data_IF_587434512166
#
_entry.id   IF_587434512166
#
_cell.length_a   1.000
_cell.length_b   1.000
_cell.length_c   1.000
_cell.angle_alpha   90.00
_cell.angle_beta   90.00
_cell.angle_gamma   90.00
#
_symmetry.space_group_name_H-M   'P 1'
#
loop_
_entity.id
_entity.type
_entity.pdbx_description
1 polymer ?
#
# COMPACT_ATOMS: atom_id res chain seq x y z
N UNK A 1 -32.04 -61.56 -37.07
CA UNK A 1 -31.94 -61.67 -38.84
C UNK A 1 -32.58 -59.97 -38.99
N UNK A 2 -31.86 -58.78 -39.45
CA UNK A 2 -30.77 -58.20 -40.29
C UNK A 2 -30.40 -57.25 -39.10
N UNK A 3 -28.79 -56.86 -38.79
CA UNK A 3 -28.04 -55.79 -38.88
C UNK A 3 -28.28 -54.54 -39.90
N UNK A 4 -28.05 -53.41 -39.44
CA UNK A 4 -27.88 -52.30 -40.99
C UNK A 4 -26.88 -51.40 -39.76
N UNK A 5 -25.85 -51.17 -40.54
CA UNK A 5 -24.84 -49.96 -39.75
C UNK A 5 -25.21 -48.41 -40.28
N UNK A 6 -25.37 -47.64 -38.91
CA UNK A 6 -25.36 -46.39 -39.20
C UNK A 6 -23.77 -45.54 -38.87
N UNK A 7 -23.29 -45.24 -39.88
CA UNK A 7 -21.72 -44.86 -39.93
C UNK A 7 -22.30 -42.88 -39.37
N UNK A 8 -21.04 -42.39 -38.92
CA UNK A 8 -21.00 -41.03 -38.46
C UNK A 8 -20.99 -40.06 -39.71
N UNK A 9 -22.13 -38.88 -40.00
CA UNK A 9 -21.37 -38.10 -41.05
C UNK A 9 -20.27 -37.45 -41.27
N UNK A 10 -20.41 -36.87 -42.68
CA UNK A 10 -18.78 -36.20 -42.97
C UNK A 10 -18.70 -34.77 -42.46
N UNK A 11 -17.27 -34.65 -42.68
CA UNK A 11 -16.82 -33.41 -42.56
C UNK A 11 -16.93 -32.26 -41.97
N UNK A 12 -15.73 -32.15 -40.44
CA UNK A 12 -15.10 -31.24 -40.44
C UNK A 12 -14.02 -30.49 -41.61
N UNK A 13 -14.19 -29.49 -42.43
CA UNK A 13 -13.11 -29.44 -43.38
C UNK A 13 -13.48 -28.48 -43.68
N UNK A 14 -13.99 -27.33 -43.11
CA UNK A 14 -13.67 -25.76 -43.49
C UNK A 14 -13.28 -24.72 -42.48
N UNK A 15 -12.29 -23.99 -43.23
CA UNK A 15 -12.04 -22.55 -41.68
C UNK A 15 -10.74 -23.04 -41.39
N UNK A 16 -9.77 -23.89 -42.08
CA UNK A 16 -8.37 -23.25 -41.71
C UNK A 16 -7.76 -22.15 -43.21
N UNK A 17 -8.49 -22.06 -44.59
CA UNK A 17 -7.69 -21.52 -45.11
C UNK A 17 -8.66 -19.98 -45.32
N UNK A 18 -9.66 -19.92 -44.76
CA UNK A 18 -10.32 -18.38 -44.28
C UNK A 18 -9.43 -17.85 -43.21
N UNK A 19 -9.14 -18.38 -42.30
CA UNK A 19 -8.22 -17.80 -40.93
C UNK A 19 -6.63 -17.22 -41.43
N UNK A 20 -6.29 -17.92 -42.75
CA UNK A 20 -5.25 -17.41 -43.16
C UNK A 20 -5.20 -16.22 -44.34
N UNK A 21 -6.44 -16.39 -44.99
CA UNK A 21 -6.41 -15.06 -45.58
C UNK A 21 -6.72 -13.82 -44.93
N UNK A 22 -7.38 -13.62 -43.81
CA UNK A 22 -7.42 -12.84 -42.69
C UNK A 22 -6.34 -12.34 -42.02
N UNK A 23 -5.32 -13.17 -42.11
CA UNK A 23 -4.10 -13.23 -41.52
C UNK A 23 -3.22 -12.66 -42.18
N UNK A 24 -3.33 -12.32 -43.90
CA UNK A 24 -2.36 -11.92 -44.91
C UNK A 24 -3.07 -10.56 -45.21
N UNK A 25 -4.39 -10.05 -45.02
CA UNK A 25 -4.86 -8.73 -45.45
C UNK A 25 -4.31 -7.68 -44.01
N UNK A 26 -4.08 -8.22 -42.87
CA UNK A 26 -3.63 -7.13 -41.88
C UNK A 26 -2.00 -6.92 -41.43
N UNK A 27 -1.47 -7.82 -42.60
CA UNK A 27 0.32 -7.42 -42.34
C UNK A 27 0.99 -6.39 -43.97
N UNK A 28 -0.38 -6.10 -44.79
CA UNK A 28 0.12 -5.65 -46.03
C UNK A 28 -0.08 -3.92 -45.73
N UNK A 29 0.21 -3.66 -44.68
CA UNK A 29 -0.02 -1.83 -45.19
C UNK A 29 1.90 -1.24 -45.45
N UNK A 30 1.95 -0.80 -46.27
CA UNK A 30 3.25 -0.51 -46.77
C UNK A 30 3.81 0.93 -46.86
N UNK A 31 4.84 1.12 -47.11
CA UNK A 31 5.18 2.80 -46.28
C UNK A 31 5.06 3.75 -47.29
N UNK A 32 5.12 5.24 -46.95
CA UNK A 32 6.07 6.01 -47.72
C UNK A 32 6.67 7.16 -47.25
N UNK A 33 8.22 7.11 -47.41
CA UNK A 33 8.84 8.33 -46.96
C UNK A 33 8.52 9.67 -48.41
N UNK A 34 8.89 10.67 -47.75
CA UNK A 34 9.91 11.54 -48.18
C UNK A 34 10.26 12.78 -47.88
N UNK A 35 11.49 12.87 -48.56
CA UNK A 35 12.87 13.38 -47.46
C UNK A 35 12.60 14.86 -48.87
N UNK A 36 13.11 16.86 -48.37
CA UNK A 36 13.83 17.61 -49.14
C UNK A 36 13.98 18.70 -48.27
N UNK A 37 15.85 18.23 -47.77
CA UNK A 37 16.66 19.39 -47.58
C UNK A 37 16.07 21.59 -47.23
N UNK A 38 16.75 21.18 -46.50
CA UNK A 38 17.66 22.38 -46.07
C UNK A 38 17.74 23.57 -46.56
N UNK A 39 17.27 24.73 -45.53
CA UNK A 39 18.08 26.16 -45.43
C UNK A 39 18.35 26.73 -44.51
N UNK A 40 18.63 27.22 -43.74
CA UNK A 40 19.13 28.20 -42.47
C UNK A 40 19.03 29.64 -43.03
N UNK A 41 18.04 30.65 -42.27
CA UNK A 41 19.00 32.01 -41.91
C UNK A 41 18.11 33.01 -40.94
N UNK A 42 18.91 33.91 -40.32
CA UNK A 42 19.02 34.26 -39.26
C UNK A 42 17.69 35.18 -38.86
N UNK A 43 17.10 35.37 -37.29
CA UNK A 43 16.55 36.62 -36.98
C UNK A 43 15.89 37.79 -37.22
N UNK A 44 14.46 38.44 -36.98
CA UNK A 44 14.73 39.59 -36.89
C UNK A 44 13.64 39.88 -35.82
N UNK A 45 13.81 40.67 -34.68
CA UNK A 45 13.20 40.69 -33.61
C UNK A 45 12.06 42.03 -33.53
N UNK A 46 10.52 41.45 -32.97
CA UNK A 46 9.88 42.19 -32.75
C UNK A 46 9.23 42.35 -30.91
N UNK A 47 9.62 42.37 -30.04
CA UNK A 47 9.01 42.72 -28.40
C UNK A 47 7.62 43.21 -28.28
N UNK A 48 7.17 42.74 -27.27
CA UNK A 48 6.30 43.52 -26.49
C UNK A 48 5.21 41.96 -25.35
N UNK A 49 5.07 42.45 -24.35
CA UNK A 49 5.54 42.37 -23.19
C UNK A 49 5.22 41.41 -22.04
N UNK A 50 6.47 41.15 -21.26
CA UNK A 50 6.62 40.72 -19.84
C UNK A 50 5.29 40.25 -19.20
N UNK A 51 4.67 39.65 -18.39
CA UNK A 51 4.71 39.24 -17.08
C UNK A 51 4.97 38.40 -16.29
N UNK A 52 5.57 38.42 -15.35
CA UNK A 52 6.39 37.38 -14.80
C UNK A 52 5.88 36.22 -14.27
N UNK A 53 7.08 35.15 -15.15
CA UNK A 53 6.45 33.83 -14.17
C UNK A 53 8.22 33.34 -13.56
N UNK A 54 8.47 33.55 -13.01
CA UNK A 54 10.21 33.11 -12.07
C UNK A 54 9.97 31.86 -11.73
N UNK A 55 10.46 30.75 -11.61
CA UNK A 55 10.71 29.86 -11.05
C UNK A 55 10.60 28.47 -11.75
N UNK A 56 10.91 27.73 -12.49
CA UNK A 56 11.57 26.62 -12.87
C UNK A 56 12.45 26.43 -12.31
N UNK A 57 12.38 25.31 -11.18
CA UNK A 57 13.60 24.84 -10.60
C UNK A 57 13.26 23.17 -10.62
N UNK A 58 14.05 22.47 -10.96
CA UNK A 58 13.77 20.69 -10.67
C UNK A 58 12.93 20.50 -9.63
N UNK A 59 12.22 19.31 -9.84
CA UNK A 59 11.84 18.49 -8.60
C UNK A 59 12.77 18.12 -7.99
N UNK A 60 12.67 18.23 -6.66
CA UNK A 60 14.03 17.96 -5.65
C UNK A 60 12.97 16.76 -5.27
N UNK A 61 13.59 15.09 -5.85
CA UNK A 61 13.78 14.06 -5.17
C UNK A 61 14.59 13.73 -4.18
N UNK A 62 14.04 13.91 -2.76
CA UNK A 62 14.46 13.96 -2.11
C UNK A 62 13.31 14.33 -0.86
N UNK A 63 12.64 13.30 -0.76
CA UNK A 63 11.66 13.85 0.74
C UNK A 63 12.32 13.54 2.00
N UNK A 64 12.17 14.78 2.46
CA UNK A 64 13.06 15.04 3.85
C UNK A 64 12.19 14.51 4.92
N UNK A 65 12.97 12.98 5.63
CA UNK A 65 12.45 12.82 7.07
C UNK A 65 12.09 13.64 7.81
N UNK A 66 10.44 13.86 8.32
CA UNK A 66 10.43 14.34 8.98
C UNK A 66 10.51 13.40 10.38
N UNK A 67 11.49 13.52 11.12
CA UNK A 67 11.46 12.91 12.46
C UNK A 67 10.84 14.36 13.11
N UNK A 68 9.33 13.64 13.31
CA UNK A 68 8.14 13.84 14.87
C UNK A 68 8.75 13.06 15.84
N UNK A 69 9.28 13.68 16.63
CA UNK A 69 9.09 13.80 17.92
C UNK A 69 7.62 13.08 18.34
N UNK A 70 6.91 12.20 18.39
CA UNK A 70 5.94 12.26 19.18
C UNK A 70 5.68 12.96 20.41
N UNK A 71 4.86 14.17 20.55
CA UNK A 71 4.89 14.96 21.69
C UNK A 71 4.51 14.35 22.95
N UNK A 72 4.21 13.02 23.12
CA UNK A 72 4.51 12.55 24.15
C UNK A 72 5.55 10.90 24.77
N UNK A 73 6.05 11.09 23.60
CA UNK A 73 7.95 10.27 23.89
C UNK A 73 7.37 8.81 23.77
N UNK A 74 6.16 8.20 23.30
CA UNK A 74 5.89 6.56 23.26
C UNK A 74 6.44 6.01 22.06
N UNK A 75 6.36 6.80 20.91
CA UNK A 75 6.75 6.08 19.98
C UNK A 75 7.91 7.47 18.99
N UNK A 76 8.78 6.96 18.31
CA UNK A 76 9.07 7.99 16.86
C UNK A 76 8.68 6.84 15.67
N UNK A 77 9.16 7.75 14.56
CA UNK A 77 8.98 6.61 13.54
C UNK A 77 9.23 7.84 12.35
N UNK A 78 9.85 6.79 11.05
CA UNK A 78 10.31 7.50 9.81
C UNK A 78 9.87 6.56 8.92
N UNK A 79 10.35 7.66 7.16
CA UNK A 79 9.37 7.20 6.65
C UNK A 79 10.05 6.95 5.52
N UNK A 80 10.64 6.11 4.21
CA UNK A 80 11.38 6.37 3.21
C UNK A 80 10.70 5.58 1.92
N UNK A 81 10.62 6.63 1.02
CA UNK A 81 9.41 5.92 -0.43
C UNK A 81 10.35 6.72 -1.84
N UNK A 82 10.34 5.52 -2.69
CA UNK A 82 11.17 5.93 -3.83
C UNK A 82 9.75 5.18 -5.17
N UNK A 83 10.34 5.95 -6.42
CA UNK A 83 9.92 5.01 -7.46
C UNK A 83 9.88 4.23 -7.79
N UNK A 84 11.79 4.00 -7.50
CA UNK A 84 12.26 2.56 -7.81
C UNK A 84 12.48 2.95 -9.79
N UNK A 85 12.05 1.53 -10.41
CA UNK A 85 12.22 1.46 -12.09
C UNK A 85 11.08 1.76 -12.51
N UNK A 86 9.98 2.15 -11.92
CA UNK A 86 8.30 2.83 -12.57
C UNK A 86 8.83 4.04 -13.37
N UNK A 87 7.77 4.40 -14.04
CA UNK A 87 7.92 5.89 -14.75
C UNK A 87 7.09 6.90 -13.38
N UNK A 88 6.22 6.16 -13.15
CA UNK A 88 5.16 7.07 -11.73
C UNK A 88 5.28 6.29 -10.21
N UNK A 89 5.16 7.43 -9.66
CA UNK A 89 5.15 7.47 -7.89
C UNK A 89 3.55 7.09 -7.26
N UNK A 90 3.03 5.98 -7.24
CA UNK A 90 2.08 5.89 -7.25
C UNK A 90 1.34 5.28 -5.80
N UNK A 91 2.88 5.04 -5.22
CA UNK A 91 2.70 4.86 -3.67
C UNK A 91 2.64 6.33 -3.09
N UNK A 92 1.55 5.90 -1.99
CA UNK A 92 1.50 7.02 -0.81
C UNK A 92 1.94 6.56 0.47
N UNK A 93 2.38 7.44 1.56
CA UNK A 93 2.08 7.21 2.99
C UNK A 93 1.33 8.38 3.72
N UNK A 94 1.45 8.10 5.09
CA UNK A 94 0.56 8.92 5.98
C UNK A 94 1.67 8.94 7.38
N UNK A 95 1.34 9.43 7.96
CA UNK A 95 1.83 9.34 9.35
C UNK A 95 1.26 10.56 9.80
N UNK A 96 0.35 10.38 10.76
CA UNK A 96 -0.18 11.45 11.62
C UNK A 96 -0.45 11.13 12.77
N UNK A 97 -0.23 12.39 14.01
CA UNK A 97 -0.11 11.84 15.26
C UNK A 97 -1.69 13.07 15.66
N UNK A 98 -2.38 12.84 16.47
CA UNK A 98 -3.86 13.13 16.59
C UNK A 98 -3.73 13.44 18.28
N UNK A 99 -4.37 14.29 18.98
CA UNK A 99 -5.03 14.41 19.92
C UNK A 99 -6.97 14.11 20.52
N UNK A 100 -7.36 12.97 20.43
CA UNK A 100 -9.07 12.22 20.97
C UNK A 100 -9.36 12.31 21.65
N UNK A 101 -10.11 13.32 22.46
CA UNK A 101 -10.89 12.82 24.16
C UNK A 101 -10.13 13.28 24.81
N UNK A 102 -8.73 13.58 24.75
CA UNK A 102 -7.62 13.57 25.81
C UNK A 102 -5.99 12.44 25.33
N UNK A 103 -7.05 11.77 24.70
CA UNK A 103 -5.83 10.52 24.28
C UNK A 103 -5.33 10.84 23.17
N UNK A 104 -3.51 10.52 23.17
CA UNK A 104 -2.83 10.82 21.77
C UNK A 104 -3.15 9.29 20.96
N UNK A 105 -3.40 9.78 20.02
CA UNK A 105 -3.10 9.15 18.91
C UNK A 105 -2.56 8.73 18.08
N UNK A 106 -1.61 7.40 17.06
CA UNK A 106 -0.91 7.35 16.33
C UNK A 106 -1.69 6.73 15.28
N UNK A 107 -1.51 7.44 13.58
CA UNK A 107 -2.00 6.37 12.75
C UNK A 107 -1.21 6.40 11.72
N UNK A 108 -0.94 5.41 11.03
CA UNK A 108 0.40 5.39 10.34
C UNK A 108 -0.43 4.62 9.07
N UNK A 109 -0.09 4.41 7.76
CA UNK A 109 -0.62 4.11 6.63
C UNK A 109 0.46 4.00 5.76
N UNK A 110 0.63 2.89 4.82
CA UNK A 110 1.17 2.66 3.08
C UNK A 110 -0.54 2.50 2.52
N UNK A 111 0.01 2.96 1.34
CA UNK A 111 -1.14 2.93 -0.07
C UNK A 111 -0.40 2.66 -1.16
N UNK A 112 -0.28 1.24 -1.76
CA UNK A 112 0.28 0.82 -2.67
C UNK A 112 -0.92 1.35 -4.04
N UNK A 113 -0.49 1.87 -4.64
CA UNK A 113 -1.72 2.25 -5.99
C UNK A 113 -1.14 2.18 -7.36
N UNK A 114 -2.53 1.27 -8.31
CA UNK A 114 -2.75 0.90 -9.14
C UNK A 114 -3.57 1.44 -10.36
N UNK A 115 -3.21 1.43 -11.62
CA UNK A 115 -4.28 1.97 -12.60
C UNK A 115 -4.43 3.67 -12.15
N UNK A 116 -3.45 4.19 -11.88
CA UNK A 116 -3.00 5.58 -11.64
C UNK A 116 -3.06 5.96 -9.93
N UNK A 117 -2.72 7.03 -9.43
CA UNK A 117 -2.78 7.47 -8.25
C UNK A 117 -3.82 7.80 -7.21
N UNK A 118 -5.12 8.23 -8.27
CA UNK A 118 -6.08 8.51 -7.61
C UNK A 118 -6.71 8.19 -6.79
N UNK A 119 -6.64 6.55 -6.36
CA UNK A 119 -7.51 6.20 -5.51
C UNK A 119 -6.39 5.72 -4.04
N UNK A 120 -5.10 6.29 -4.03
CA UNK A 120 -3.95 5.89 -3.19
C UNK A 120 -4.15 7.33 -2.67
N UNK A 121 -4.08 8.29 -3.31
CA UNK A 121 -3.93 10.03 -2.94
C UNK A 121 -5.51 9.87 -2.51
N UNK A 122 -6.62 9.50 -2.92
CA UNK A 122 -7.75 9.88 -1.97
C UNK A 122 -7.73 8.90 -0.99
N UNK A 123 -7.47 7.92 -0.08
CA UNK A 123 -7.62 6.88 0.74
C UNK A 123 -6.72 7.87 2.22
N UNK A 124 -5.32 8.15 1.03
CA UNK A 124 -4.42 9.12 2.32
C UNK A 124 -4.96 9.90 3.00
N UNK A 125 -5.94 10.86 1.83
CA UNK A 125 -6.64 12.14 2.41
C UNK A 125 -7.49 12.16 3.20
N UNK A 126 -8.40 11.19 2.91
CA UNK A 126 -9.90 10.92 3.55
C UNK A 126 -9.91 9.82 5.06
N UNK A 127 -9.23 8.91 4.76
CA UNK A 127 -9.00 7.63 5.52
C UNK A 127 -9.08 7.83 6.83
N UNK A 128 -8.14 8.21 7.69
CA UNK A 128 -7.78 8.89 8.89
C UNK A 128 -8.80 9.68 9.49
N UNK A 129 -9.29 10.95 8.61
CA UNK A 129 -9.69 11.91 8.83
C UNK A 129 -11.24 11.41 8.83
N UNK A 130 -12.15 10.55 8.10
CA UNK A 130 -13.07 10.20 8.78
C UNK A 130 -13.10 8.92 10.00
N UNK A 131 -12.10 8.03 10.06
CA UNK A 131 -11.59 7.86 11.34
C UNK A 131 -11.97 7.90 12.60
N UNK A 132 -10.90 9.39 12.44
CA UNK A 132 -11.33 9.92 13.88
C UNK A 132 -12.29 10.60 14.22
N UNK A 133 -13.20 10.60 13.09
CA UNK A 133 -14.86 11.70 13.32
C UNK A 133 -15.93 10.60 13.90
N UNK A 134 -15.13 9.00 13.47
CA UNK A 134 -16.10 7.83 13.60
C UNK A 134 -16.91 7.67 15.24
N UNK A 135 -18.05 7.61 15.49
CA UNK A 135 -18.28 7.89 16.56
C UNK A 135 -17.91 6.77 17.40
N UNK A 136 -17.37 5.57 17.58
CA UNK A 136 -17.48 4.45 17.67
C UNK A 136 -15.64 4.11 17.75
N UNK A 137 -14.80 5.61 17.16
CA UNK A 137 -13.55 5.30 17.30
C UNK A 137 -12.61 5.13 18.65
N UNK A 138 -13.01 5.30 19.84
CA UNK A 138 -12.56 5.26 21.31
C UNK A 138 -13.13 3.63 21.72
N UNK A 139 -14.58 4.20 21.24
CA UNK A 139 -14.94 2.78 22.49
C UNK A 139 -15.21 1.28 21.80
N UNK A 140 -15.23 1.52 20.57
CA UNK A 140 -15.17 0.08 19.32
C UNK A 140 -14.57 0.50 18.55
N UNK A 141 -12.80 0.54 18.11
CA UNK A 141 -11.89 0.59 16.92
C UNK A 141 -11.69 -0.02 16.02
N UNK A 142 -12.35 -1.33 16.38
CA UNK A 142 -12.17 -2.43 15.27
C UNK A 142 -13.18 -2.30 14.63
N UNK A 143 -14.67 -1.77 14.95
CA UNK A 143 -15.96 -1.62 13.95
C UNK A 143 -15.53 -0.31 13.50
N UNK A 144 -14.69 0.72 13.69
CA UNK A 144 -14.42 2.03 13.56
C UNK A 144 -14.08 1.85 12.22
N UNK A 145 -12.75 1.33 12.24
CA UNK A 145 -12.06 0.59 10.90
C UNK A 145 -12.53 0.39 10.13
N UNK A 146 -13.37 -0.77 9.88
CA UNK A 146 -14.41 -1.92 9.03
C UNK A 146 -14.77 -0.72 8.82
N UNK A 147 -15.96 0.02 9.35
CA UNK A 147 -16.51 0.90 8.96
C UNK A 147 -16.48 1.94 8.08
N UNK A 148 -15.47 2.73 8.25
CA UNK A 148 -14.71 3.69 7.82
C UNK A 148 -13.95 3.14 6.46
N UNK A 149 -13.22 2.02 6.26
CA UNK A 149 -12.58 1.58 5.47
C UNK A 149 -13.73 1.12 4.05
N UNK A 150 -15.04 0.35 4.33
CA UNK A 150 -16.48 0.55 3.39
C UNK A 150 -16.27 1.86 3.10
N UNK A 151 -17.14 3.05 3.61
CA UNK A 151 -17.16 4.56 3.95
C UNK A 151 -16.28 4.88 2.93
N UNK A 152 -14.71 5.02 3.38
CA UNK A 152 -14.19 5.94 2.68
C UNK A 152 -14.28 5.26 1.01
N UNK A 153 -14.05 4.19 0.84
CA UNK A 153 -14.09 2.89 -0.62
C UNK A 153 -15.54 3.79 -1.08
N UNK A 154 -16.51 3.87 -0.98
CA UNK A 154 -18.00 4.14 -1.30
C UNK A 154 -17.81 5.67 -1.79
N UNK A 155 -17.06 6.31 -1.08
CA UNK A 155 -17.04 8.29 -1.36
C UNK A 155 -16.36 8.06 -2.64
N UNK A 156 -14.79 7.50 -2.41
CA UNK A 156 -14.27 7.61 -3.59
C UNK A 156 -14.86 6.99 -4.88
N UNK A 157 -15.27 5.80 -4.92
CA UNK A 157 -16.06 5.34 -5.88
C UNK A 157 -17.27 6.40 -6.11
N UNK A 158 -17.47 7.05 -5.86
CA UNK A 158 -18.88 7.95 -5.92
C UNK A 158 -17.89 9.15 -6.56
N UNK A 159 -17.07 9.88 -6.26
CA UNK A 159 -16.37 11.10 -6.58
C UNK A 159 -15.68 10.51 -7.79
N UNK A 160 -15.17 9.34 -7.79
CA UNK A 160 -14.95 9.39 -9.18
C UNK A 160 -15.90 9.13 -10.34
N UNK A 161 -15.81 9.65 -11.05
CA UNK A 161 -16.44 10.02 -12.52
C UNK A 161 -15.58 9.66 -13.56
N UNK A 162 -14.46 9.35 -13.48
CA UNK A 162 -13.39 8.84 -14.72
C UNK A 162 -14.28 7.57 -14.98
N UNK A 163 -14.46 7.40 -16.26
CA UNK A 163 -15.06 6.11 -16.81
C UNK A 163 -13.88 5.36 -17.81
N UNK A 164 -12.56 6.16 -17.68
CA UNK A 164 -11.77 5.41 -18.52
C UNK A 164 -10.52 4.89 -17.80
N UNK A 165 -10.13 5.30 -16.37
CA UNK A 165 -9.53 4.65 -15.45
C UNK A 165 -9.92 4.26 -13.55
N UNK A 166 -10.06 2.57 -14.03
CA UNK A 166 -10.12 2.02 -13.00
C UNK A 166 -8.85 1.89 -12.04
N UNK A 167 -8.83 2.87 -11.25
CA UNK A 167 -7.91 3.07 -10.49
C UNK A 167 -8.18 2.23 -8.70
N UNK A 168 -7.22 1.72 -8.56
CA UNK A 168 -7.14 1.00 -7.28
C UNK A 168 -5.93 1.36 -5.94
N UNK A 169 -6.11 0.88 -5.03
CA UNK A 169 -5.13 1.04 -4.06
C UNK A 169 -5.13 0.59 -2.85
N UNK A 170 -4.32 -0.55 -2.19
CA UNK A 170 -4.12 -1.06 -0.92
C UNK A 170 -4.19 -0.19 0.05
N UNK A 171 -4.00 -0.82 1.20
CA UNK A 171 -3.74 0.39 2.51
C UNK A 171 -3.49 -1.05 3.87
N UNK A 172 -2.32 -0.81 3.97
CA UNK A 172 -1.73 -1.14 5.25
C UNK A 172 -1.80 -0.14 6.23
N UNK A 173 -2.36 0.09 7.39
CA UNK A 173 -2.83 0.68 8.26
C UNK A 173 -2.24 0.41 9.27
N UNK A 174 -1.77 1.14 10.33
CA UNK A 174 -1.81 0.90 11.73
C UNK A 174 -2.12 1.88 12.96
N UNK A 175 -3.27 1.71 13.88
CA UNK A 175 -3.76 2.51 14.73
C UNK A 175 -3.37 2.41 15.88
N UNK A 176 -2.35 3.24 16.42
CA UNK A 176 -1.80 3.43 18.01
C UNK A 176 -3.58 4.23 18.88
N UNK A 177 -3.84 3.62 19.75
CA UNK A 177 -4.84 4.36 20.85
C UNK A 177 -4.66 3.70 22.45
N UNK A 178 -3.94 4.71 23.49
CA UNK A 178 -3.74 4.06 24.50
C UNK A 178 -2.81 3.36 23.95
N UNK A 179 -2.37 1.98 24.93
CA UNK A 179 -1.39 0.39 24.69
C UNK A 179 -2.01 -0.04 23.90
N UNK A 180 -3.09 0.05 22.64
CA UNK A 180 -3.47 -1.19 21.86
C UNK A 180 -2.89 -0.48 20.89
N UNK A 181 -2.39 -1.27 19.94
CA UNK A 181 -1.92 -1.18 18.29
C UNK A 181 -2.92 -1.95 17.46
N UNK A 182 -3.66 -1.07 17.01
CA UNK A 182 -4.49 -2.12 15.86
C UNK A 182 -3.99 -2.22 14.06
N UNK A 183 -3.75 -3.33 13.46
CA UNK A 183 -3.48 -3.07 12.27
C UNK A 183 -4.71 -3.73 11.43
N UNK A 184 -4.55 -2.85 10.43
CA UNK A 184 -5.52 -3.42 9.49
C UNK A 184 -5.40 -3.29 8.20
N UNK A 185 -5.19 -4.19 6.85
CA UNK A 185 -4.69 -4.63 5.75
C UNK A 185 -5.90 -4.79 4.80
N UNK A 186 -5.94 -4.25 3.41
CA UNK A 186 -6.75 -4.59 2.32
C UNK A 186 -5.55 -4.72 1.22
N UNK A 187 -5.27 -5.49 0.23
CA UNK A 187 -4.16 -5.73 -0.48
C UNK A 187 -2.90 -6.71 -0.20
N UNK A 188 -2.26 -6.39 -0.54
CA UNK A 188 -1.12 -6.82 -0.45
C UNK A 188 0.42 -6.17 -0.11
N UNK A 189 0.14 -5.10 0.50
CA UNK A 189 1.08 -4.35 1.49
C UNK A 189 0.80 -5.43 2.48
N UNK A 190 1.88 -4.98 3.67
CA UNK A 190 2.43 -6.14 4.80
C UNK A 190 2.92 -5.14 5.97
N UNK A 191 2.00 -5.59 7.15
CA UNK A 191 2.79 -4.87 8.41
C UNK A 191 3.26 -6.31 9.16
N UNK A 192 4.54 -5.69 9.62
CA UNK A 192 5.65 -7.10 10.63
C UNK A 192 5.79 -6.14 11.49
N UNK A 193 5.90 -6.66 13.15
CA UNK A 193 6.33 -6.37 14.36
C UNK A 193 7.67 -6.83 14.86
N UNK A 194 8.34 -6.22 15.44
CA UNK A 194 9.08 -7.18 16.44
C UNK A 194 9.38 -7.22 17.41
N UNK A 195 9.02 -8.42 18.10
CA UNK A 195 8.24 -8.88 19.32
C UNK A 195 8.98 -9.96 20.11
N UNK A 196 9.74 -9.34 21.18
CA UNK A 196 10.57 -10.39 22.27
C UNK A 196 11.62 -10.54 20.98
N UNK A 197 12.29 -9.66 19.89
CA UNK A 197 13.05 -10.17 19.25
C UNK A 197 12.86 -10.53 17.65
N UNK A 198 11.55 -11.09 17.44
CA UNK A 198 11.06 -12.33 16.36
C UNK A 198 10.31 -11.37 15.61
N UNK A 199 10.41 -11.48 14.69
CA UNK A 199 9.58 -11.47 13.42
C UNK A 199 7.96 -11.80 13.62
N UNK A 200 7.17 -11.14 13.63
CA UNK A 200 5.85 -11.42 13.39
C UNK A 200 4.74 -10.42 12.01
N UNK A 201 4.29 -11.61 11.57
CA UNK A 201 3.15 -10.42 10.35
C UNK A 201 1.87 -10.61 11.24
N UNK A 202 1.75 -9.15 11.56
CA UNK A 202 0.42 -8.70 11.99
C UNK A 202 -0.62 -7.97 10.47
N UNK A 203 -0.38 -8.50 9.69
CA UNK A 203 -1.21 -8.63 8.56
C UNK A 203 -1.04 -9.92 7.63
N UNK A 204 -2.12 -10.13 6.62
CA UNK A 204 -2.05 -11.40 5.29
C UNK A 204 -2.66 -10.50 4.46
N UNK A 205 -1.55 -10.68 3.32
CA UNK A 205 -1.41 -10.48 2.18
C UNK A 205 -3.12 -11.14 1.47
N UNK A 206 -3.49 -9.86 0.56
CA UNK A 206 -4.69 -10.43 -0.23
C UNK A 206 -4.24 -11.21 -1.37
N UNK A 207 -3.84 -12.17 -1.34
CA UNK A 207 -3.40 -12.74 -2.93
C UNK A 207 -5.02 -13.39 -3.74
N UNK A 208 -5.14 -13.63 -4.71
CA UNK A 208 -6.40 -14.24 -5.05
C UNK A 208 -6.75 -15.67 -5.43
N UNK A 209 -5.48 -16.34 -4.93
CA UNK A 209 -5.21 -17.88 -4.60
C UNK A 209 -4.92 -18.29 -3.33
N UNK A 210 -5.01 -17.57 -2.77
CA UNK A 210 -5.82 -17.93 -1.26
C UNK A 210 -7.32 -18.52 -1.07
N UNK A 211 -7.34 -19.17 -0.43
CA UNK A 211 -8.26 -20.12 -0.73
C UNK A 211 -9.66 -19.76 -0.50
N UNK A 212 -9.72 -18.81 0.63
CA UNK A 212 -10.62 -18.36 1.04
C UNK A 212 -11.27 -17.07 -0.05
N UNK A 213 -9.95 -16.13 -0.07
CA UNK A 213 -10.10 -15.43 -1.28
C UNK A 213 -10.95 -15.36 -2.70
N UNK A 214 -10.11 -16.40 -3.30
CA UNK A 214 -10.71 -17.42 -4.12
C UNK A 214 -12.16 -17.85 -4.12
N UNK A 215 -12.14 -18.83 -2.89
CA UNK A 215 -14.19 -18.75 -2.90
C UNK A 215 -14.94 -17.60 -2.90
N UNK A 216 -14.33 -16.62 -2.41
CA UNK A 216 -15.36 -15.40 -1.97
C UNK A 216 -15.24 -14.60 -3.19
N UNK A 217 -14.43 -15.02 -4.22
CA UNK A 217 -14.33 -14.12 -5.74
C UNK A 217 -15.30 -14.87 -6.18
N UNK A 218 -14.73 -16.61 -6.32
CA UNK A 218 -16.09 -17.02 -7.37
C UNK A 218 -17.50 -17.45 -6.93
N UNK A 219 -17.89 -17.25 -5.69
CA UNK A 219 -19.29 -17.33 -5.20
C UNK A 219 -19.76 -16.28 -5.49
N UNK A 220 -19.17 -15.10 -5.26
CA UNK A 220 -19.44 -13.68 -6.18
C UNK A 220 -19.86 -13.18 -7.73
N UNK A 221 -19.64 -14.74 -8.39
CA UNK A 221 -19.73 -14.70 -9.60
C UNK A 221 -18.52 -14.16 -10.61
N UNK A 222 -17.28 -14.17 -9.81
CA UNK A 222 -16.07 -13.88 -10.12
C UNK A 222 -15.47 -15.17 -10.63
N UNK A 223 -13.69 -15.22 -11.40
CA UNK A 223 -12.64 -16.32 -11.59
C UNK A 223 -11.91 -15.17 -11.40
N UNK A 224 -10.82 -16.59 -10.92
CA UNK A 224 -9.39 -15.92 -10.87
C UNK A 224 -8.53 -16.82 -11.76
N UNK A 225 -7.66 -16.36 -12.62
CA UNK A 225 -7.06 -16.94 -13.36
C UNK A 225 -5.34 -17.03 -13.17
N UNK A 226 -4.76 -17.94 -13.77
CA UNK A 226 -3.08 -17.63 -13.57
C UNK A 226 -2.45 -16.58 -14.76
N UNK A 227 -2.00 -15.59 -14.86
CA UNK A 227 -1.46 -14.64 -16.14
C UNK A 227 -0.07 -14.23 -15.62
N UNK A 228 1.05 -15.31 -15.58
CA UNK A 228 2.31 -14.45 -14.82
C UNK A 228 2.04 -14.81 -13.15
N UNK A 229 0.94 -14.11 -13.03
CA UNK A 229 0.32 -14.26 -11.34
C UNK A 229 -0.87 -14.52 -11.55
N UNK A 230 -1.47 -14.76 -9.97
CA UNK A 230 -3.02 -15.12 -9.83
C UNK A 230 -3.75 -13.63 -10.02
N UNK A 231 -4.66 -13.34 -10.60
CA UNK A 231 -5.18 -12.05 -11.00
C UNK A 231 -6.70 -12.64 -11.07
N UNK A 232 -7.81 -11.81 -10.53
CA UNK A 232 -9.30 -11.37 -10.18
C UNK A 232 -9.53 -11.08 -11.47
N UNK A 233 -10.26 -11.90 -12.02
CA UNK A 233 -10.78 -11.42 -13.56
C UNK A 233 -9.91 -11.33 -14.74
N UNK A 234 -8.34 -12.30 -14.55
CA UNK A 234 -7.38 -11.83 -15.18
C UNK A 234 -6.61 -10.18 -15.28
N UNK A 235 -7.36 -9.66 -14.53
CA UNK A 235 -6.34 -8.11 -14.51
C UNK A 235 -5.80 -7.86 -12.94
N UNK A 236 -6.63 -7.94 -11.78
CA UNK A 236 -5.81 -7.53 -11.00
C UNK A 236 -5.43 -8.62 -10.12
N UNK A 237 -4.14 -8.19 -9.57
CA UNK A 237 -3.35 -9.01 -8.95
C UNK A 237 -3.58 -9.16 -7.41
N UNK A 238 -4.42 -8.83 -6.83
CA UNK A 238 -5.01 -8.43 -5.52
C UNK A 238 -6.04 -8.47 -5.43
N UNK A 239 -7.18 -9.40 -4.28
CA UNK A 239 -8.36 -9.80 -3.88
C UNK A 239 -9.31 -8.76 -3.35
N UNK A 240 -8.63 -7.75 -2.74
CA UNK A 240 -8.74 -6.64 -1.94
C UNK A 240 -7.95 -5.51 -2.19
N UNK A 241 -8.67 -4.17 -2.28
CA UNK A 241 -8.19 -3.03 -2.95
C UNK A 241 -9.80 -1.66 -2.35
N UNK A 242 -9.40 -0.55 -2.13
CA UNK A 242 -10.42 0.55 -2.18
C UNK A 242 -10.24 0.52 -3.94
N UNK A 243 -11.01 1.49 -4.21
CA UNK A 243 -11.34 1.79 -5.83
C UNK A 243 -11.29 0.33 -6.48
N UNK A 244 -10.72 -0.06 -8.15
CA UNK A 244 -11.34 -1.00 -8.60
C UNK A 244 -12.95 -0.80 -8.85
N UNK A 245 -13.56 -0.14 -9.17
CA UNK A 245 -14.68 0.24 -9.46
C UNK A 245 -15.47 -0.94 -10.43
N UNK A 246 -14.53 -1.34 -11.37
CA UNK A 246 -15.33 -2.27 -12.80
C UNK A 246 -14.88 -3.76 -11.82
N UNK A 247 -14.36 -3.94 -10.89
CA UNK A 247 -14.12 -5.82 -9.94
C UNK A 247 -14.74 -5.18 -9.01
N UNK A 248 -15.13 -3.98 -8.27
CA UNK A 248 -16.32 -4.13 -6.75
C UNK A 248 -16.55 -5.11 -6.61
N UNK A 249 -17.41 -5.43 -7.20
CA UNK A 249 -18.43 -6.82 -7.55
C UNK A 249 -17.53 -8.11 -6.60
N UNK A 250 -16.05 -8.66 -6.80
CA UNK A 250 -15.09 -9.39 -6.56
C UNK A 250 -14.20 -8.54 -5.92
N UNK A 251 -13.45 -7.37 -5.88
CA UNK A 251 -12.57 -6.78 -4.73
C UNK A 251 -12.92 -5.98 -3.81
N UNK A 252 -13.08 -6.24 -2.78
CA UNK A 252 -13.98 -5.73 -1.80
C UNK A 252 -12.37 -4.65 -0.64
N UNK A 253 -12.89 -3.80 -0.14
CA UNK A 253 -12.52 -3.05 0.49
C UNK A 253 -12.35 -3.10 2.19
N UNK A 254 -13.09 -4.22 2.28
CA UNK A 254 -13.25 -4.96 3.68
C UNK A 254 -11.83 -5.86 4.56
N UNK A 255 -11.40 -4.53 5.69
CA UNK A 255 -10.00 -5.25 5.98
C UNK A 255 -9.95 -6.30 6.88
N UNK A 256 -8.38 -6.90 6.97
CA UNK A 256 -8.58 -7.81 7.80
C UNK A 256 -8.09 -6.92 9.20
N UNK A 257 -8.16 -7.15 10.42
CA UNK A 257 -7.93 -6.25 11.56
C UNK A 257 -7.33 -7.30 12.68
N UNK A 258 -5.86 -7.12 12.68
CA UNK A 258 -5.54 -7.81 13.87
C UNK A 258 -4.79 -6.66 15.11
N UNK A 259 -4.82 -6.90 16.58
CA UNK A 259 -5.24 -6.14 17.73
C UNK A 259 -3.68 -6.77 18.24
N UNK A 260 -3.22 -5.89 18.44
CA UNK A 260 -1.89 -6.71 19.91
C UNK A 260 -1.32 -5.33 20.58
N UNK A 261 -1.09 -5.43 21.95
CA UNK A 261 -0.84 -4.47 23.19
C UNK A 261 0.67 -4.22 22.92
N UNK A 262 1.17 -2.54 22.81
CA UNK A 262 2.13 -2.00 23.29
C UNK A 262 2.72 -2.32 24.09
N UNK A 263 3.51 -3.07 24.57
CA UNK A 263 3.92 -3.36 25.79
C UNK A 263 5.95 -3.36 25.75
N UNK A 264 6.99 -3.56 26.53
CA UNK A 264 8.07 -3.48 26.43
C UNK A 264 8.75 -4.42 25.61
N UNK A 265 7.92 -5.31 24.77
CA UNK A 265 8.16 -6.81 24.17
C UNK A 265 8.09 -6.03 22.97
N UNK A 266 7.07 -5.22 22.56
CA UNK A 266 6.63 -5.27 21.23
C UNK A 266 8.16 -3.33 20.99
N UNK A 267 9.34 -4.19 20.31
CA UNK A 267 10.26 -2.97 20.05
C UNK A 267 9.99 -1.97 18.91
N UNK A 268 8.94 -1.98 17.73
CA UNK A 268 8.88 -1.56 16.53
C UNK A 268 7.61 -2.78 15.36
N UNK A 269 7.52 -1.79 14.66
CA UNK A 269 6.60 -1.91 13.76
C UNK A 269 6.93 -1.65 11.99
N UNK A 270 6.90 -2.45 11.58
CA UNK A 270 7.40 -2.23 9.87
C UNK A 270 6.02 -2.29 8.97
N UNK A 271 5.87 -0.89 7.86
CA UNK A 271 4.53 -0.83 7.16
C UNK A 271 5.05 -0.90 6.03
N UNK A 272 5.11 -1.43 5.00
CA UNK A 272 5.48 -1.48 3.79
C UNK A 272 4.58 -2.16 2.42
N UNK A 273 4.81 -1.25 1.05
CA UNK A 273 4.32 -1.88 -0.06
C UNK A 273 5.02 -3.24 -0.14
N UNK A 274 4.01 -3.96 -1.33
CA UNK A 274 5.20 -5.19 -1.79
C UNK A 274 6.34 -4.66 -2.52
N UNK A 275 6.80 -3.63 -3.12
CA UNK A 275 8.10 -3.62 -3.69
C UNK A 275 9.27 -3.70 -2.71
N UNK A 276 8.93 -3.76 -1.23
CA UNK A 276 10.15 -4.20 -0.49
C UNK A 276 9.86 -5.65 -0.39
N UNK A 277 8.04 -6.04 0.22
CA UNK A 277 8.21 -7.81 0.45
C UNK A 277 8.38 -8.54 -0.50
N UNK A 278 8.41 -8.16 -1.49
CA UNK A 278 8.29 -9.17 -2.48
C UNK A 278 9.88 -9.95 -2.90
N UNK A 279 11.01 -9.10 -2.08
CA UNK A 279 12.45 -9.08 -2.00
C UNK A 279 13.03 -9.09 -0.96
N UNK A 280 12.75 -8.92 0.50
CA UNK A 280 13.07 -9.10 1.77
C UNK A 280 11.94 -9.74 2.44
N UNK A 281 12.31 -10.62 2.84
CA UNK A 281 11.46 -11.27 4.17
C UNK A 281 10.99 -10.49 5.10
N UNK A 282 10.09 -11.03 5.76
CA UNK A 282 9.68 -10.43 7.52
C UNK A 282 11.23 -10.49 8.33
N UNK A 283 11.79 -11.75 8.00
CA UNK A 283 12.81 -11.86 9.27
C UNK A 283 14.40 -11.03 8.79
N UNK A 284 14.54 -10.91 7.33
CA UNK A 284 15.73 -10.20 7.52
C UNK A 284 15.03 -8.57 7.47
N UNK A 285 14.01 -8.66 7.15
CA UNK A 285 13.44 -6.87 7.48
C UNK A 285 13.60 -6.43 9.00
N UNK A 286 13.24 -7.38 9.75
CA UNK A 286 13.78 -7.55 10.91
C UNK A 286 15.36 -7.18 11.89
N UNK A 287 15.90 -7.96 11.08
CA UNK A 287 17.06 -8.40 11.63
C UNK A 287 17.84 -7.33 10.66
N UNK A 288 17.50 -6.04 10.20
CA UNK A 288 18.15 -5.17 9.23
C UNK A 288 17.71 -3.84 10.15
N UNK A 289 16.13 -4.23 10.40
CA UNK A 289 16.10 -2.85 11.66
C UNK A 289 16.63 -2.78 13.02
N UNK A 290 16.33 -4.03 13.53
CA UNK A 290 16.64 -3.93 15.05
C UNK A 290 18.26 -3.36 15.58
N UNK A 291 19.20 -3.23 14.60
CA UNK A 291 20.43 -2.54 15.25
C UNK A 291 20.42 -1.00 15.19
N UNK A 292 19.05 -0.58 14.69
CA UNK A 292 19.23 0.86 13.88
C UNK A 292 18.04 1.40 14.93
N UNK A 293 18.43 2.63 15.79
CA UNK A 293 18.24 3.29 16.21
C UNK A 293 17.20 3.94 15.85
N UNK A 294 17.77 4.83 14.79
CA UNK A 294 16.69 6.11 14.09
C UNK A 294 15.74 5.10 13.12
N UNK A 295 14.33 5.50 13.17
CA UNK A 295 13.34 4.78 12.34
C UNK A 295 13.70 5.49 11.38
N UNK A 296 14.39 6.52 10.98
CA UNK A 296 14.57 7.33 9.55
C UNK A 296 15.63 6.40 9.19
N UNK A 297 16.58 6.08 9.59
CA UNK A 297 17.92 5.36 8.70
C UNK A 297 17.41 4.16 8.74
N UNK A 298 16.41 3.86 9.41
CA UNK A 298 15.83 2.07 9.67
C UNK A 298 15.06 2.14 8.17
N UNK A 299 14.52 2.85 7.88
CA UNK A 299 13.34 3.08 6.41
C UNK A 299 14.33 3.06 5.27
N UNK A 300 14.94 4.01 5.10
CA UNK A 300 15.76 3.83 4.36
C UNK A 300 16.91 2.66 4.52
N UNK A 301 17.75 2.03 5.28
CA UNK A 301 17.83 1.08 4.96
C UNK A 301 17.03 -0.15 4.50
N UNK A 302 15.97 -0.27 4.93
CA UNK A 302 15.17 -1.09 3.82
C UNK A 302 14.95 -0.55 2.67
N UNK A 303 14.74 0.44 2.38
CA UNK A 303 14.07 0.26 0.65
C UNK A 303 15.72 0.37 0.26
N UNK A 304 16.88 1.09 0.63
CA UNK A 304 18.19 0.81 -0.09
C UNK A 304 18.08 -0.91 -0.40
N UNK A 305 17.81 -1.33 0.63
CA UNK A 305 18.03 -3.50 0.52
C UNK A 305 17.20 -4.01 -0.42
N UNK A 306 16.02 -3.45 -0.43
CA UNK A 306 15.25 -3.82 -1.97
C UNK A 306 15.35 -3.10 -3.21
N UNK A 307 16.02 -2.04 -2.97
CA UNK A 307 16.47 -1.59 -4.00
C UNK A 307 17.60 -2.65 -5.23
N UNK A 308 18.40 -3.01 -4.17
CA UNK A 308 19.92 -3.23 -4.69
C UNK A 308 19.65 -4.85 -4.67
N UNK A 309 18.65 -5.04 -4.55
CA UNK A 309 18.01 -7.08 -4.69
C UNK A 309 17.36 -6.99 -6.06
N UNK A 310 16.81 -5.38 -6.50
CA UNK A 310 16.24 -5.30 -7.82
C UNK A 310 14.76 -5.62 -8.08
N UNK A 311 14.26 -4.96 -7.19
CA UNK A 311 12.53 -4.22 -7.08
C UNK A 311 12.54 -3.43 -8.19
N UNK A 312 11.23 -3.97 -8.58
CA UNK A 312 11.47 -3.38 -10.31
C UNK A 312 9.88 -2.51 -9.55
N UNK A 313 9.32 -2.10 -8.55
CA UNK A 313 8.08 -1.45 -8.11
C UNK A 313 8.31 -0.26 -7.50
N UNK A 314 7.60 0.72 -7.17
CA UNK A 314 7.25 1.45 -6.16
C UNK A 314 7.59 1.05 -4.39
N UNK A 315 8.45 1.45 -3.81
CA UNK A 315 9.40 1.28 -2.80
C UNK A 315 8.58 2.30 -1.52
N UNK A 316 7.63 2.15 -0.61
CA UNK A 316 7.58 2.97 0.59
C UNK A 316 7.59 2.34 1.94
N UNK A 317 8.22 2.37 2.67
CA UNK A 317 8.19 1.59 4.04
C UNK A 317 7.98 3.07 5.15
N UNK A 318 7.38 2.63 6.11
CA UNK A 318 7.11 3.46 7.46
C UNK A 318 7.76 2.21 8.34
N UNK A 319 8.55 3.21 9.74
CA UNK A 319 8.71 2.70 10.70
C UNK A 319 8.34 3.36 11.95
N UNK A 320 7.76 2.65 12.62
CA UNK A 320 7.27 2.73 13.88
C UNK A 320 8.29 2.46 15.37
N UNK A 321 9.11 3.10 15.89
CA UNK A 321 10.05 3.01 16.71
C UNK A 321 8.81 2.50 18.28
N UNK A 322 8.64 2.04 18.81
CA UNK A 322 8.71 2.22 20.26
C UNK A 322 9.48 2.63 21.39
N UNK A 323 8.96 3.21 22.53
CA UNK A 323 9.77 3.89 23.43
C UNK A 323 9.85 2.83 24.72
N UNK A 324 10.89 2.73 25.20
CA UNK A 324 10.74 1.47 26.54
C UNK A 324 10.66 2.78 27.49
N UNK A 325 9.48 2.38 28.24
CA UNK A 325 9.34 2.90 30.15
C UNK A 325 8.29 3.86 30.03
N UNK A 326 6.90 3.91 29.32
CA UNK A 326 5.94 4.47 29.61
C UNK A 326 4.60 4.14 29.59
N UNK A 327 4.48 3.11 30.15
CA UNK A 327 3.21 2.52 30.90
C UNK A 327 2.96 3.55 32.15
N UNK A 328 2.04 4.47 32.04
CA UNK A 328 1.32 5.23 33.29
C UNK A 328 1.19 4.28 34.32
N UNK A 329 2.11 3.75 35.07
CA UNK A 329 1.72 3.10 36.14
C UNK A 329 2.64 2.12 37.30
N UNK A 330 3.71 2.67 36.70
CA UNK A 330 4.97 1.76 37.33
C UNK A 330 6.21 2.92 37.79
N UNK A 331 6.39 4.03 38.33
CA UNK A 331 7.28 4.37 38.71
C UNK A 331 7.00 5.43 40.19
N UNK A 332 5.79 5.30 40.37
CA UNK A 332 5.37 6.13 41.50
C UNK A 332 5.85 5.31 43.26
N UNK A 333 5.64 3.89 43.15
CA UNK A 333 5.92 2.82 44.18
C UNK A 333 7.54 2.79 44.66
N UNK A 334 8.43 2.58 43.46
CA UNK A 334 9.57 2.46 43.70
C UNK A 334 10.41 3.19 44.65
N UNK A 335 10.25 4.39 44.52
CA UNK A 335 10.87 5.87 45.11
C UNK A 335 10.06 6.14 46.49
N UNK A 336 9.34 5.69 47.49
CA UNK A 336 8.45 5.50 48.29
C UNK A 336 9.41 4.49 49.54
N UNK A 337 9.95 3.09 48.85
CA UNK A 337 10.40 2.22 49.91
C UNK A 337 11.84 2.28 49.79
N UNK A 338 12.70 3.35 49.23
CA UNK A 338 13.84 2.97 49.06
C UNK A 338 14.18 4.52 50.68
N UNK A 339 13.57 5.91 50.50
CA UNK A 339 13.32 6.59 51.51
C UNK A 339 12.54 5.90 52.88
N UNK A 340 11.98 4.87 53.03
CA UNK A 340 11.45 4.24 54.26
C UNK A 340 12.64 3.13 55.32
N UNK A 341 13.81 3.12 54.42
CA UNK A 341 14.58 2.38 55.26
C UNK A 341 15.79 3.14 55.84
N UNK A 342 16.32 4.12 55.63
CA UNK A 342 16.92 4.90 56.03
C UNK A 342 16.66 5.62 57.30
N UNK A 343 15.54 5.90 58.18
CA UNK A 343 14.89 6.30 59.07
C UNK A 343 14.98 5.25 60.35
N UNK A 344 15.16 3.81 60.26
CA UNK A 344 15.46 2.71 61.01
C UNK A 344 16.39 1.89 61.64
N UNK A 345 17.71 3.19 61.47
CA UNK A 345 18.79 2.52 61.71
C UNK A 345 19.61 4.07 62.18
N UNK A 346 19.06 4.05 63.30
CA UNK A 346 20.21 5.12 64.60
C UNK A 346 19.65 5.01 66.02
#
# INVERSE_FOLDING_TARGET
>A
MRKGPWGPPPSARLSLLLLLLLLLLLLAGRPASCSCCCRGERAEEVAAPRMGLDGDGPPDAAAAGHISNSANGRFTYGVASSPGKRASMEDFSEARIDDVDGEKVGMFGVYDGHGGVRAAEYVKQHLFSNLIKHPKFITDTKAAIAETYNHTDSEFLKADSSQTRDAGSTASTAIIVGDRLLVANVGDSRAVICKGGQAIAVSRDHKPDQSDERQRIEDAGGFVMWAGTWRVGGVLAVSRAFGDKLLKQYVVADPEIKEEVVDSSLEFLILASDGLWDVVTNEEAVAMVKPIQDPQEAADKLLQEASKRGSSDNITVVIVRFLDGTTPGDKSEEKEKETANDQNSS
#
